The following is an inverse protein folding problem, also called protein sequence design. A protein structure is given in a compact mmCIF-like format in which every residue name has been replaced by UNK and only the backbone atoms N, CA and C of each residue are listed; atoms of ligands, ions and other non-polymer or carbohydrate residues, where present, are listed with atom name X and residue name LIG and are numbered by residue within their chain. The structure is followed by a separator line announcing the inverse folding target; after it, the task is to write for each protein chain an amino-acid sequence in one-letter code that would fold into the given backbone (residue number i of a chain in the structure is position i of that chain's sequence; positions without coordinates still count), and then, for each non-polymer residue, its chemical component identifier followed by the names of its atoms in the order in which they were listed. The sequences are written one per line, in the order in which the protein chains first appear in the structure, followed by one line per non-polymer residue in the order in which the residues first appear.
data_IF_669475827626
#
_entry.id   IF_669475827626
#
_cell.length_a   1.000
_cell.length_b   1.000
_cell.length_c   1.000
_cell.angle_alpha   90.00
_cell.angle_beta   90.00
_cell.angle_gamma   90.00
#
_symmetry.space_group_name_H-M   'P 1'
#
loop_
_entity.id
_entity.type
_entity.pdbx_description
1 polymer ?
#
# COMPACT_ATOMS: atom_id res chain seq x y z
N UNK A 1 -4.11 12.27 -19.85
CA UNK A 1 -4.06 11.27 -18.94
C UNK A 1 -3.24 11.74 -17.69
N UNK A 2 -3.74 11.67 -16.47
CA UNK A 2 -2.90 11.40 -15.68
C UNK A 2 -2.58 10.54 -14.64
N UNK A 3 -2.02 10.68 -13.63
CA UNK A 3 -1.66 9.91 -13.00
C UNK A 3 -2.92 9.16 -12.23
N UNK A 4 -3.92 9.69 -11.43
CA UNK A 4 -4.89 9.37 -11.34
C UNK A 4 -5.43 8.90 -11.93
N UNK A 5 -5.48 8.44 -13.40
CA UNK A 5 -6.27 7.37 -14.13
C UNK A 5 -5.44 6.17 -14.47
N UNK A 6 -4.67 6.17 -13.55
CA UNK A 6 -3.93 4.84 -13.25
C UNK A 6 -4.23 4.29 -12.25
N UNK A 7 -4.37 5.06 -11.07
CA UNK A 7 -4.74 4.30 -9.84
C UNK A 7 -6.43 3.77 -10.03
N UNK A 8 -7.01 4.70 -10.96
CA UNK A 8 -7.96 4.45 -11.25
C UNK A 8 -8.45 3.22 -11.96
N UNK A 9 -7.45 3.31 -12.66
CA UNK A 9 -7.59 1.96 -14.09
C UNK A 9 -7.19 0.73 -12.91
N UNK A 10 -6.78 0.58 -11.85
CA UNK A 10 -6.63 -0.36 -10.99
C UNK A 10 -7.60 -0.98 -10.60
N UNK A 11 -8.23 -0.14 -10.35
CA UNK A 11 -9.68 0.44 -9.49
C UNK A 11 -11.09 -1.09 -10.47
N UNK A 12 -10.77 -0.45 -11.71
CA UNK A 12 -11.60 -0.99 -12.66
C UNK A 12 -11.25 -2.52 -12.66
N UNK A 13 -9.81 -2.46 -13.02
CA UNK A 13 -10.08 -3.65 -12.83
C UNK A 13 -9.87 -4.87 -12.05
N UNK A 14 -9.85 -3.96 -10.95
CA UNK A 14 -9.65 -4.64 -9.52
C UNK A 14 -10.97 -5.21 -9.69
N UNK A 15 -11.13 -6.59 -9.27
CA UNK A 15 -12.37 -7.26 -8.97
C UNK A 15 -12.85 -7.23 -7.93
N UNK A 16 -13.86 -7.11 -7.82
CA UNK A 16 -14.23 -6.43 -6.34
C UNK A 16 -15.00 -7.31 -5.64
N UNK A 17 -13.80 -7.87 -4.70
CA UNK A 17 -14.45 -8.58 -4.14
C UNK A 17 -15.28 -7.89 -2.67
N UNK A 18 -16.25 -8.47 -2.37
CA UNK A 18 -17.38 -8.16 -1.52
C UNK A 18 -16.87 -8.39 -0.28
N UNK A 19 -15.93 -7.08 0.46
CA UNK A 19 -15.33 -7.46 2.07
C UNK A 19 -16.50 -7.17 2.78
N UNK A 20 -15.72 -8.02 3.92
CA UNK A 20 -17.18 -7.57 5.19
C UNK A 20 -16.46 -6.66 5.37
N UNK A 21 -17.03 -6.02 6.47
CA UNK A 21 -16.98 -4.84 7.41
C UNK A 21 -15.51 -5.14 8.23
N UNK A 22 -15.03 -6.20 8.73
CA UNK A 22 -13.78 -6.93 8.78
C UNK A 22 -12.98 -6.16 8.47
N UNK A 23 -11.81 -6.07 8.84
CA UNK A 23 -10.59 -5.44 8.53
C UNK A 23 -10.03 -6.89 8.70
N UNK A 24 -9.14 -7.19 7.53
CA UNK A 24 -8.31 -8.59 7.74
C UNK A 24 -7.30 -8.74 8.95
N UNK A 25 -6.53 -9.49 9.12
CA UNK A 25 -5.47 -9.65 10.42
C UNK A 25 -4.43 -8.98 9.41
N UNK A 26 -3.60 -8.49 9.73
CA UNK A 26 -2.02 -8.54 9.25
C UNK A 26 -1.97 -6.96 8.99
N UNK A 27 -3.01 -6.33 9.20
CA UNK A 27 -2.76 -4.70 8.44
C UNK A 27 -2.24 -4.43 9.44
N UNK A 28 -1.13 -3.39 9.12
CA UNK A 28 -0.25 -2.69 10.00
C UNK A 28 -0.67 -1.27 10.59
N UNK A 29 -1.97 -0.99 9.75
CA UNK A 29 -2.59 0.07 10.96
C UNK A 29 -3.82 -0.55 11.11
N UNK A 30 -4.19 0.04 12.03
CA UNK A 30 -5.99 -0.58 12.39
C UNK A 30 -6.53 0.40 11.56
N UNK A 31 -6.93 0.61 10.68
CA UNK A 31 -7.71 1.54 9.77
C UNK A 31 -7.43 2.16 8.80
N UNK A 32 -7.76 2.33 7.88
CA UNK A 32 -7.05 2.67 6.13
C UNK A 32 -7.05 3.96 6.36
N UNK A 33 -5.48 4.71 6.34
CA UNK A 33 -5.34 5.61 6.96
C UNK A 33 -4.82 6.71 5.20
N UNK A 34 -4.71 8.08 6.21
CA UNK A 34 -4.34 8.79 4.64
C UNK A 34 -3.17 8.81 4.17
N UNK A 35 -2.85 9.06 3.27
CA UNK A 35 -1.36 9.22 2.84
C UNK A 35 -1.24 9.20 0.91
N UNK A 36 0.21 9.22 0.11
CA UNK A 36 -0.05 9.37 -0.94
C UNK A 36 0.41 8.56 -1.73
N UNK A 37 0.27 8.22 -2.71
CA UNK A 37 1.40 7.60 -3.68
C UNK A 37 2.27 8.26 -4.67
N UNK A 38 3.42 8.01 -4.49
CA UNK A 38 4.15 9.12 -5.26
C UNK A 38 4.85 7.91 -6.79
N UNK A 39 4.63 8.35 -8.07
CA UNK A 39 5.05 7.89 -9.09
C UNK A 39 6.18 7.89 -9.51
N UNK A 40 6.79 7.24 -10.28
CA UNK A 40 7.80 6.91 -11.23
C UNK A 40 8.30 8.78 -11.96
N UNK A 41 7.02 8.83 -12.37
CA UNK A 41 7.02 10.24 -12.95
C UNK A 41 6.75 11.29 -12.35
N UNK A 42 6.90 11.29 -10.97
CA UNK A 42 6.79 12.41 -9.76
C UNK A 42 5.66 12.67 -9.99
N UNK A 43 4.82 12.61 -10.48
CA UNK A 43 3.33 12.63 -10.21
C UNK A 43 3.18 11.95 -8.62
N UNK A 44 1.72 12.35 -8.15
CA UNK A 44 1.05 11.42 -6.92
C UNK A 44 -0.49 11.66 -6.96
N UNK A 45 -0.99 10.74 -5.94
CA UNK A 45 -2.05 10.66 -5.90
C UNK A 45 -2.53 10.40 -4.46
N UNK A 46 -3.33 11.31 -3.58
CA UNK A 46 -3.77 11.03 -2.23
C UNK A 46 -5.05 9.97 -2.11
N UNK A 47 -5.07 9.36 -0.96
CA UNK A 47 -6.13 8.31 -0.75
C UNK A 47 -5.92 7.62 0.74
N UNK A 48 -6.68 6.30 0.84
CA UNK A 48 -6.26 6.15 2.43
C UNK A 48 -6.15 4.59 1.89
N UNK A 49 -4.35 4.06 2.01
CA UNK A 49 -4.10 3.20 2.42
C UNK A 49 -3.71 2.05 3.55
N UNK A 50 -3.64 1.04 3.56
CA UNK A 50 -3.72 0.27 4.22
C UNK A 50 -1.98 -1.02 4.17
N UNK A 51 -0.95 -1.25 4.66
CA UNK A 51 -0.20 -1.90 4.39
C UNK A 51 -0.46 -3.43 5.16
N UNK A 52 -0.44 -4.73 4.03
CA UNK A 52 -0.47 -5.76 4.50
C UNK A 52 0.51 -6.55 4.54
N UNK A 53 0.68 -6.98 5.78
CA UNK A 53 2.02 -7.31 6.37
C UNK A 53 2.29 -9.04 6.22
N UNK A 54 1.68 -9.33 5.71
CA UNK A 54 0.68 -11.03 5.74
C UNK A 54 1.26 -10.70 3.79
N UNK A 55 0.97 -10.39 3.50
CA UNK A 55 1.10 -10.51 1.85
C UNK A 55 2.01 -9.27 1.50
N UNK A 56 2.33 -8.51 1.77
CA UNK A 56 3.38 -7.49 1.89
C UNK A 56 2.92 -6.56 0.56
N UNK A 57 1.50 -6.45 0.98
CA UNK A 57 0.92 -5.94 -0.23
C UNK A 57 0.29 -4.14 0.04
N UNK A 58 0.00 -3.09 -0.64
CA UNK A 58 -0.18 -1.99 -0.35
C UNK A 58 -2.02 -1.93 -0.84
N UNK A 59 -2.71 -1.87 -0.09
CA UNK A 59 -4.15 -1.91 0.20
C UNK A 59 -4.74 -0.12 -0.21
N UNK A 60 -5.49 0.04 -1.28
CA UNK A 60 -6.10 1.35 -1.12
C UNK A 60 -7.53 1.38 -0.78
N UNK A 61 -8.22 2.05 -0.15
CA UNK A 61 -9.76 2.69 -0.10
C UNK A 61 -9.97 3.14 -1.80
N UNK A 62 -11.19 2.36 -2.42
CA UNK A 62 -12.20 2.78 -3.53
C UNK A 62 -13.23 3.01 -3.10
N UNK A 63 -13.12 4.10 -2.79
CA UNK A 63 -14.68 4.72 -2.22
C UNK A 63 -14.81 3.84 -0.80
N UNK A 64 -15.96 2.71 -0.69
CA UNK A 64 -15.73 1.72 0.54
C UNK A 64 -14.70 0.41 0.64
N UNK A 65 -14.89 0.24 -0.56
CA UNK A 65 -13.88 -0.89 -1.49
C UNK A 65 -12.39 -1.33 -1.08
N UNK A 66 -11.97 -2.42 -0.44
CA UNK A 66 -10.45 -2.76 -0.30
C UNK A 66 -10.19 -2.82 -1.61
N UNK A 67 -9.00 -2.23 -2.17
CA UNK A 67 -8.23 -3.09 -3.45
C UNK A 67 -7.09 -3.10 -3.17
N UNK A 68 -6.45 -3.81 -4.28
CA UNK A 68 -4.91 -3.89 -4.03
C UNK A 68 -4.61 -3.21 -4.95
N UNK A 69 -2.94 -1.91 -4.37
CA UNK A 69 -2.72 -1.93 -5.59
C UNK A 69 -1.50 -2.43 -6.41
N UNK A 70 -1.61 -3.15 -7.58
CA UNK A 70 -0.92 -3.84 -8.75
C UNK A 70 0.26 -3.43 -9.57
N UNK A 71 0.17 -2.56 -10.11
CA UNK A 71 1.48 -1.85 -11.02
C UNK A 71 2.46 -0.96 -10.14
N UNK A 72 3.07 -2.24 -9.62
CA UNK A 72 4.59 -1.84 -8.67
C UNK A 72 5.60 -1.11 -9.56
N UNK A 73 5.65 -1.14 -10.78
CA UNK A 73 6.50 -0.76 -11.32
C UNK A 73 6.47 0.25 -11.68
N UNK A 74 5.19 1.12 -11.53
CA UNK A 74 5.17 2.62 -11.87
C UNK A 74 5.29 3.16 -10.61
N UNK A 75 5.27 2.68 -9.29
CA UNK A 75 5.50 3.21 -8.08
C UNK A 75 6.67 3.34 -7.81
N UNK A 76 6.76 4.70 -7.29
CA UNK A 76 8.17 5.07 -6.53
C UNK A 76 7.85 4.93 -4.77
N UNK A 77 7.26 5.14 -4.41
CA UNK A 77 6.86 5.21 -2.94
C UNK A 77 5.34 5.58 -2.53
N UNK A 78 5.12 4.31 -1.82
CA UNK A 78 3.70 5.06 -0.77
C UNK A 78 4.10 5.77 0.52
N UNK A 79 3.26 6.57 0.86
CA UNK A 79 3.74 7.52 2.08
C UNK A 79 2.20 7.47 3.12
N UNK A 80 2.72 7.26 4.09
CA UNK A 80 1.28 7.17 5.26
C UNK A 80 1.93 7.63 6.19
N UNK A 81 1.11 8.78 6.57
CA UNK A 81 1.82 9.20 7.97
C UNK A 81 3.07 8.72 7.83
N UNK A 82 4.13 8.70 9.09
CA UNK A 82 5.41 9.03 8.89
C UNK A 82 6.19 7.95 8.39
N UNK A 83 5.55 6.86 7.65
CA UNK A 83 5.96 5.36 7.23
C UNK A 83 5.84 5.57 5.75
N UNK A 84 6.95 5.21 4.74
CA UNK A 84 7.43 5.34 3.76
C UNK A 84 7.38 3.64 3.31
N UNK A 85 6.87 3.08 2.80
CA UNK A 85 6.77 1.61 1.33
C UNK A 85 7.53 1.97 0.54
N UNK A 86 8.23 1.15 -0.11
CA UNK A 86 8.68 0.94 -1.32
C UNK A 86 8.71 -0.30 -2.41
N UNK A 87 8.45 -0.33 -3.58
CA UNK A 87 8.01 -1.93 -3.73
C UNK A 87 9.68 -2.55 -4.07
N UNK A 88 9.86 -3.72 -3.69
CA UNK A 88 11.08 -4.43 -3.98
C UNK A 88 10.67 -5.92 -3.98
N UNK A 89 11.01 -6.45 -5.31
CA UNK A 89 10.99 -7.72 -5.71
C UNK A 89 9.64 -8.35 -5.85
N UNK A 90 8.54 -7.32 -6.09
CA UNK A 90 6.88 -7.83 -6.35
C UNK A 90 6.29 -7.75 -4.97
N UNK A 91 7.06 -6.74 -4.06
CA UNK A 91 5.95 -6.46 -2.48
C UNK A 91 6.49 -5.20 -2.34
N UNK A 92 5.96 -5.01 -1.17
CA UNK A 92 6.31 -3.54 -0.73
C UNK A 92 6.86 -3.85 0.65
N UNK A 93 8.11 -2.70 1.27
CA UNK A 93 8.32 -3.17 2.15
C UNK A 93 8.54 -1.81 2.63
N UNK A 94 8.54 -1.64 4.04
CA UNK A 94 8.66 -0.04 4.66
C UNK A 94 9.90 0.37 4.64
N UNK A 95 10.20 1.62 4.66
CA UNK A 95 12.10 1.50 4.52
C UNK A 95 12.29 2.35 5.62
N UNK A 96 13.67 2.77 6.47
CA UNK A 96 13.75 3.61 7.36
C UNK A 96 15.27 4.07 6.69
N UNK A 97 14.99 5.29 6.54
CA UNK A 97 16.18 6.00 6.30
C UNK A 97 17.13 6.89 7.51
N UNK A 98 18.43 7.05 7.88
CA UNK A 98 18.66 8.14 8.52
C UNK A 98 19.66 9.06 7.37
N UNK A 99 20.55 9.72 8.50
CA UNK A 99 21.71 10.33 8.08
C UNK A 99 22.50 9.15 7.16
N UNK A 100 22.81 8.26 7.73
CA UNK A 100 24.09 7.17 7.03
C UNK A 100 23.38 6.02 6.63
N UNK A 101 22.13 5.25 7.07
CA UNK A 101 21.78 4.12 6.47
C UNK A 101 20.14 4.01 5.88
N UNK A 102 19.95 3.28 5.11
CA UNK A 102 18.75 2.55 4.78
C UNK A 102 18.44 1.21 5.51
N UNK A 103 17.37 1.38 5.82
CA UNK A 103 16.80 -0.08 6.37
C UNK A 103 15.68 -0.33 5.75
N UNK A 104 15.68 -1.37 5.28
CA UNK A 104 14.27 -2.12 5.24
C UNK A 104 13.22 -3.31 5.59
N UNK A 105 12.68 -2.83 6.05
CA UNK A 105 11.68 -3.55 6.86
C UNK A 105 10.58 -4.71 6.88
N UNK A 106 11.04 -6.04 7.29
CA UNK A 106 10.30 -7.15 6.31
C UNK A 106 9.11 -7.11 7.45
N UNK A 107 8.03 -6.63 7.50
CA UNK A 107 6.97 -6.84 8.99
C UNK A 107 6.29 -8.04 8.76
N UNK A 108 6.80 -9.06 9.56
CA UNK A 108 5.82 -10.11 9.68
C UNK A 108 4.72 -10.32 10.93
N UNK A 109 3.59 -11.28 10.63
CA UNK A 109 2.54 -11.10 11.56
C UNK A 109 3.50 -12.72 12.05
N UNK A 110 3.31 -12.63 13.26
CA UNK A 110 3.01 -14.32 13.91
C UNK A 110 1.35 -14.67 13.52
N UNK A 111 1.58 -16.08 13.12
CA UNK A 111 0.23 -16.57 13.62
C UNK A 111 -0.19 -16.63 14.61
N UNK A 112 -1.41 -16.50 15.08
CA UNK A 112 -2.27 -16.66 15.81
C UNK A 112 -1.72 -18.02 16.68
N UNK A 113 -0.83 -17.98 17.54
CA UNK A 113 -0.60 -19.25 17.85
C UNK A 113 -2.25 -19.62 18.03
N UNK A 114 -1.89 -20.37 17.62
CA UNK A 114 -3.47 -21.48 17.38
C UNK A 114 -2.86 -22.18 18.23
#
# INVERSE_FOLDING_TARGET
MNTKGILIAILALGSITLINAQQPAGYFFKEFTPGKVLLKNKQFAKGKFNYDCINKEMHFLNESTDMVIENLEDIDTVVIDIHRFIPFEGHFMEVMTDQHTTLFIDWKVKPKDI
#
